data_IF_804056930889
#
_entry.id   IF_804056930889
#
_cell.length_a   1.000
_cell.length_b   1.000
_cell.length_c   1.000
_cell.angle_alpha   90.00
_cell.angle_beta   90.00
_cell.angle_gamma   90.00
#
_symmetry.space_group_name_H-M   'P 1'
#
loop_
_entity.id
_entity.type
_entity.pdbx_description
1 polymer ?
#
# COMPACT_ATOMS: atom_id res chain seq x y z
N UNK A 1 -0.17 -16.96 12.87
CA UNK A 1 1.51 -16.40 12.26
C UNK A 1 1.98 -16.67 11.19
N UNK A 2 1.25 -16.78 10.29
CA UNK A 2 1.71 -17.53 9.01
C UNK A 2 1.39 -16.57 7.62
N UNK A 3 1.08 -15.38 7.45
CA UNK A 3 0.72 -14.69 6.51
C UNK A 3 2.28 -13.50 6.14
N UNK A 4 3.12 -13.39 6.92
CA UNK A 4 4.17 -12.17 7.20
C UNK A 4 5.35 -12.66 6.19
N UNK A 5 5.67 -14.13 6.18
CA UNK A 5 6.75 -14.42 5.43
C UNK A 5 6.20 -14.48 4.01
N UNK A 6 5.14 -14.57 3.19
CA UNK A 6 5.11 -14.95 1.33
C UNK A 6 4.89 -13.28 1.30
N UNK A 7 4.31 -12.69 1.77
CA UNK A 7 4.31 -11.57 1.06
C UNK A 7 5.25 -10.39 0.79
N UNK A 8 6.29 -10.54 2.10
CA UNK A 8 7.93 -9.87 1.63
C UNK A 8 9.13 -11.00 0.16
N UNK A 9 8.22 -12.29 0.36
CA UNK A 9 9.05 -13.30 -0.63
C UNK A 9 8.62 -13.10 -2.15
N UNK A 10 7.13 -12.76 -2.16
CA UNK A 10 6.69 -12.19 -3.30
C UNK A 10 6.82 -10.81 -4.05
N UNK A 11 6.79 -9.83 -2.79
CA UNK A 11 7.67 -8.60 -3.63
C UNK A 11 9.12 -8.86 -4.18
N UNK A 12 9.85 -9.56 -2.94
CA UNK A 12 11.08 -9.45 -3.63
C UNK A 12 11.01 -10.18 -5.45
N UNK A 13 10.27 -11.33 -5.77
CA UNK A 13 10.19 -12.00 -6.57
C UNK A 13 9.70 -10.92 -7.52
N UNK A 14 8.80 -10.03 -7.12
CA UNK A 14 8.14 -9.15 -8.49
C UNK A 14 9.14 -8.10 -8.21
N UNK A 15 9.85 -7.48 -7.56
CA UNK A 15 10.93 -6.65 -7.47
C UNK A 15 12.29 -6.75 -8.64
N UNK A 16 12.68 -8.05 -8.07
CA UNK A 16 13.41 -8.32 -9.04
C UNK A 16 13.18 -8.38 -10.68
N UNK A 17 11.96 -8.64 -10.91
CA UNK A 17 11.32 -8.97 -12.09
C UNK A 17 11.70 -8.44 -12.62
N UNK A 18 11.71 -8.01 -14.25
CA UNK A 18 11.46 -6.88 -15.11
C UNK A 18 10.40 -6.48 -15.37
N UNK A 19 9.35 -5.96 -14.55
CA UNK A 19 8.30 -5.66 -14.86
C UNK A 19 7.87 -4.05 -13.66
N UNK A 20 7.00 -3.47 -14.08
CA UNK A 20 6.99 -1.96 -12.83
C UNK A 20 5.76 -3.17 -11.70
N UNK A 21 5.99 -2.66 -10.50
CA UNK A 21 5.89 -2.91 -9.27
C UNK A 21 4.66 -2.17 -8.84
N UNK A 22 3.08 -2.09 -8.32
CA UNK A 22 2.33 -1.50 -7.27
C UNK A 22 2.52 -2.14 -5.99
N UNK A 23 2.57 -0.94 -5.19
CA UNK A 23 3.15 -2.22 -3.79
C UNK A 23 1.68 -1.22 -3.07
N UNK A 24 0.56 -1.86 -2.82
CA UNK A 24 -0.73 -1.48 -2.35
C UNK A 24 -0.64 -1.50 -0.48
N UNK A 25 -0.19 -0.47 -0.14
CA UNK A 25 -0.21 -1.08 1.53
C UNK A 25 -0.32 0.32 2.12
N UNK A 26 -0.70 0.62 3.44
CA UNK A 26 -0.80 1.77 4.55
C UNK A 26 -0.35 1.32 5.78
N UNK A 27 0.49 0.13 5.55
CA UNK A 27 1.23 -0.35 6.35
C UNK A 27 2.93 0.15 6.12
N UNK A 28 3.47 0.82 7.97
CA UNK A 28 4.70 1.52 7.99
C UNK A 28 6.23 0.51 7.71
N UNK A 29 5.55 -0.24 8.31
CA UNK A 29 6.55 -1.48 8.22
C UNK A 29 7.20 -1.93 6.89
N UNK A 30 5.96 -2.97 6.31
CA UNK A 30 5.69 -2.93 4.65
C UNK A 30 6.65 -1.64 3.46
N UNK A 31 6.30 -0.80 4.21
CA UNK A 31 6.97 0.55 3.06
C UNK A 31 8.11 0.39 3.62
N UNK A 32 8.94 0.00 4.89
CA UNK A 32 10.09 0.42 4.91
C UNK A 32 11.15 -0.90 4.18
N UNK A 33 10.02 -2.18 4.48
CA UNK A 33 10.68 -3.14 3.77
C UNK A 33 10.94 -3.13 2.01
N UNK A 34 9.99 -2.56 1.57
CA UNK A 34 9.80 -2.27 0.29
C UNK A 34 11.13 -1.54 0.12
N UNK A 35 11.20 -0.27 0.82
CA UNK A 35 12.64 0.66 0.37
C UNK A 35 13.79 -0.15 0.93
N UNK A 36 13.85 -0.83 1.99
CA UNK A 36 14.86 -1.84 2.08
C UNK A 36 15.39 -2.76 0.62
N UNK A 37 14.07 -3.46 0.18
CA UNK A 37 14.89 -4.25 -0.92
C UNK A 37 15.17 -3.66 -2.36
N UNK A 38 14.05 -2.36 -2.35
CA UNK A 38 14.43 -1.66 -3.75
C UNK A 38 15.73 -0.70 -3.48
N UNK A 39 16.19 -0.62 -2.45
CA UNK A 39 17.76 -0.03 -2.16
C UNK A 39 18.90 -1.33 -1.91
N UNK A 40 18.61 -2.49 -2.16
CA UNK A 40 19.10 -3.39 -2.29
C UNK A 40 19.47 -3.96 -3.44
N UNK A 41 18.22 -4.10 -4.40
CA UNK A 41 18.18 -3.96 -5.68
C UNK A 41 18.47 -3.48 -6.61
N UNK A 42 19.14 -2.12 -6.36
CA UNK A 42 19.20 -0.81 -7.23
C UNK A 42 18.03 -0.13 -7.78
N UNK A 43 17.03 -0.32 -7.70
CA UNK A 43 16.12 -0.24 -8.46
C UNK A 43 15.71 1.58 -8.53
N UNK A 44 15.52 1.52 -10.11
CA UNK A 44 14.88 3.42 -9.85
C UNK A 44 13.85 3.42 -9.64
N UNK A 45 13.61 4.94 -8.64
CA UNK A 45 12.10 5.05 -8.73
C UNK A 45 10.93 4.82 -9.32
N UNK A 46 10.83 5.28 -10.50
CA UNK A 46 10.94 4.40 -12.13
C UNK A 46 10.28 3.26 -12.36
N UNK A 47 10.59 1.92 -11.60
CA UNK A 47 10.43 0.71 -11.53
C UNK A 47 9.20 0.38 -10.43
N UNK A 48 8.84 1.38 -9.51
CA UNK A 48 8.05 0.69 -8.22
C UNK A 48 6.81 1.84 -8.07
N UNK A 49 5.66 2.06 -7.52
CA UNK A 49 5.21 3.08 -6.94
C UNK A 49 4.08 2.35 -5.48
N UNK A 50 3.89 3.39 -4.47
CA UNK A 50 2.65 2.81 -3.47
C UNK A 50 1.91 2.94 -3.80
N UNK A 51 0.58 2.42 -3.38
CA UNK A 51 -0.40 2.65 -4.07
C UNK A 51 -1.50 2.39 -2.49
N UNK A 52 -2.29 3.38 -2.38
CA UNK A 52 -3.03 3.94 -1.29
C UNK A 52 -4.14 4.05 -1.79
N UNK A 53 -5.44 3.79 -0.35
CA UNK A 53 -7.29 4.24 -0.92
C UNK A 53 -7.17 5.83 -0.27
N UNK A 54 -8.32 6.57 -1.39
CA UNK A 54 -8.35 7.52 -0.86
C UNK A 54 -8.91 7.73 0.80
N UNK A 55 -8.35 8.51 1.10
CA UNK A 55 -9.19 8.66 2.44
C UNK A 55 -8.41 8.23 3.69
N UNK A 56 -7.26 7.31 3.30
CA UNK A 56 -6.85 6.72 4.37
C UNK A 56 -5.03 6.97 4.53
N UNK A 57 -4.72 6.87 5.53
CA UNK A 57 -3.23 7.62 6.27
C UNK A 57 -2.83 8.99 5.21
N UNK A 58 -3.80 10.15 5.25
CA UNK A 58 -3.40 11.35 4.20
C UNK A 58 -1.72 11.80 4.59
N UNK A 59 -1.56 11.46 5.88
CA UNK A 59 0.16 11.87 6.45
C UNK A 59 0.89 11.13 5.69
N UNK A 60 0.57 9.83 5.73
CA UNK A 60 1.69 9.12 4.72
C UNK A 60 1.50 9.02 3.87
N UNK A 61 0.49 9.23 3.12
CA UNK A 61 0.79 9.58 1.67
C UNK A 61 1.38 11.12 1.15
N UNK A 62 0.98 11.96 2.14
CA UNK A 62 1.95 13.52 1.96
C UNK A 62 3.48 13.23 2.02
N UNK A 63 4.20 12.00 3.68
CA UNK A 63 5.23 12.50 3.45
C UNK A 63 6.14 11.22 2.30
N UNK A 64 5.52 10.09 1.84
CA UNK A 64 5.73 9.19 0.42
C UNK A 64 6.19 10.28 -0.59
N UNK A 65 4.87 11.16 -0.31
CA UNK A 65 5.00 12.27 -1.86
C UNK A 65 6.48 12.99 -1.56
N UNK A 66 6.30 13.86 -0.25
CA UNK A 66 7.83 14.67 0.18
C UNK A 66 9.14 14.31 -0.03
N UNK A 67 9.44 13.27 0.30
CA UNK A 67 10.37 11.84 0.26
C UNK A 67 10.70 11.50 -0.90
N UNK A 68 9.70 11.95 -2.32
CA UNK A 68 10.23 12.08 -3.47
C UNK A 68 9.55 10.36 -4.61
N UNK A 69 8.73 9.82 -3.33
CA UNK A 69 8.23 8.15 -4.14
C UNK A 69 7.00 8.50 -4.75
N UNK A 70 6.76 7.66 -5.64
CA UNK A 70 5.54 7.87 -6.84
C UNK A 70 4.18 6.98 -6.01
N UNK A 71 3.31 8.01 -5.74
CA UNK A 71 2.23 7.75 -5.11
C UNK A 71 0.88 7.44 -6.22
N UNK A 72 0.25 6.63 -6.22
CA UNK A 72 -1.19 6.35 -6.75
C UNK A 72 -2.18 6.31 -5.66
N UNK A 73 -3.44 6.58 -5.83
CA UNK A 73 -4.70 7.07 -5.44
C UNK A 73 -5.86 6.19 -5.60
N UNK A 74 -5.54 5.30 -4.86
CA UNK A 74 -7.51 4.46 -5.60
C UNK A 74 -8.58 4.97 -5.23
N UNK A 75 -8.86 5.38 -5.96
CA UNK A 75 -10.38 6.60 -6.31
C UNK A 75 -11.74 5.89 -6.32
N UNK A 76 -12.64 5.52 -5.65
CA UNK A 76 -13.93 4.55 -6.15
C UNK A 76 -14.49 6.05 -6.55
N UNK A 77 -15.54 5.81 -7.63
CA UNK A 77 -16.16 6.37 -8.23
C UNK A 77 -17.52 6.08 -8.73
N UNK A 78 -18.66 7.17 -9.40
CA UNK A 78 -19.74 6.71 -9.67
C UNK A 78 -21.10 6.82 -8.61
N UNK A 79 -22.56 6.60 -8.99
CA UNK A 79 -23.36 6.97 -7.97
C UNK A 79 -23.20 5.87 -6.95
N UNK A 80 -22.95 4.36 -7.67
CA UNK A 80 -23.18 3.24 -5.83
C UNK A 80 -21.98 2.93 -5.47
N UNK A 81 -20.61 3.98 -5.37
CA UNK A 81 -19.28 3.61 -4.75
C UNK A 81 -19.55 3.35 -3.37
N UNK A 82 -20.32 3.83 -2.96
CA UNK A 82 -20.63 3.69 -1.28
C UNK A 82 -20.71 2.30 -1.07
N UNK A 83 -21.90 1.44 -1.71
CA UNK A 83 -22.03 0.26 -1.84
C UNK A 83 -21.22 -0.93 -2.01
N UNK A 84 -20.23 -0.47 -3.42
CA UNK A 84 -18.99 -1.12 -3.48
C UNK A 84 -18.25 -1.45 -2.35
N UNK A 85 -18.32 -0.01 -1.84
CA UNK A 85 -16.52 -0.10 -0.60
C UNK A 85 -17.32 -0.64 -0.01
N UNK A 86 -18.51 -0.72 0.82
CA UNK A 86 -19.44 -1.44 2.08
C UNK A 86 -19.24 -2.88 1.47
N UNK A 87 -19.64 -3.14 0.32
CA UNK A 87 -19.42 -5.24 -0.25
C UNK A 87 -17.92 -5.81 0.06
N UNK A 88 -17.17 -4.72 -0.88
CA UNK A 88 -15.56 -5.13 -0.27
C UNK A 88 -15.43 -5.16 0.96
N UNK A 89 -15.71 -4.64 1.86
CA UNK A 89 -15.49 -4.60 3.21
C UNK A 89 -16.20 -5.89 4.20
N UNK A 90 -17.30 -5.52 3.67
CA UNK A 90 -17.62 -7.61 4.19
C UNK A 90 -17.66 -8.15 3.80
N UNK A 91 -16.94 -8.71 2.70
CA UNK A 91 -16.35 -9.80 1.61
C UNK A 91 -14.91 -10.07 2.67
N UNK A 92 -14.61 -9.11 3.19
CA UNK A 92 -12.92 -9.41 3.69
C UNK A 92 -13.26 -8.67 5.18
N UNK A 93 -13.64 -9.67 6.16
CA UNK A 93 -13.36 -9.03 7.50
C UNK A 93 -12.03 -8.20 8.37
N UNK A 94 -10.96 -9.12 7.53
CA UNK A 94 -9.83 -8.65 8.03
C UNK A 94 -9.33 -7.42 7.43
N UNK A 95 -9.22 -7.24 6.17
CA UNK A 95 -9.11 -6.02 5.54
C UNK A 95 -9.55 -4.77 6.06
N UNK A 96 -10.86 -5.55 6.47
CA UNK A 96 -11.93 -4.27 7.55
C UNK A 96 -11.23 -3.38 8.93
N UNK A 97 -10.48 -4.43 9.48
CA UNK A 97 -9.72 -4.37 11.35
C UNK A 97 -8.52 -3.45 10.45
N UNK A 98 -8.09 -3.95 9.25
CA UNK A 98 -6.63 -3.20 8.73
C UNK A 98 -6.88 -1.91 8.32
N UNK A 99 -8.38 -1.42 7.74
CA UNK A 99 -8.53 -0.16 7.27
C UNK A 99 -8.91 0.85 8.47
N UNK A 100 -9.76 0.17 9.57
CA UNK A 100 -10.34 0.99 10.52
C UNK A 100 -8.89 1.50 11.81
N UNK A 101 -8.07 0.57 11.34
CA UNK A 101 -6.73 0.63 12.50
C UNK A 101 -6.05 1.67 11.70
N UNK A 102 -5.74 2.09 10.00
CA UNK A 102 -4.86 2.68 9.77
C UNK A 102 -5.68 3.94 9.88
N UNK A 103 -7.47 4.04 9.82
CA UNK A 103 -8.09 5.73 9.69
C UNK A 103 -7.96 5.97 11.19
N UNK A 104 -7.77 4.85 12.05
CA UNK A 104 -7.52 5.30 13.57
C UNK A 104 -6.48 6.08 14.15
N UNK A 105 -5.08 5.69 13.82
CA UNK A 105 -4.38 5.83 14.05
C UNK A 105 -3.90 7.05 14.07
N UNK A 106 -3.69 7.88 15.68
CA UNK A 106 -2.82 8.91 15.90
C UNK A 106 -1.81 9.34 14.75
N UNK A 107 -1.80 10.84 13.93
CA UNK A 107 -0.78 10.78 13.28
C UNK A 107 0.41 11.76 14.36
N UNK A 108 1.42 10.92 14.21
CA UNK A 108 2.69 11.04 14.77
C UNK A 108 3.91 11.78 14.24
#
# INVERSE_FOLDING_TARGET
MGLKLDGRLCLEILLAADCPVGIATHDDWLIQEARRLVGHLGLPRDRYEFQMLLGVRPDLRQRLRAEGERVRIYVPFGEKWRAYCLRRFTENPELLGHVLRALFRPGA
#
